data_IF_964099546447
#
_entry.id   IF_964099546447
#
_cell.length_a   1.000
_cell.length_b   1.000
_cell.length_c   1.000
_cell.angle_alpha   90.00
_cell.angle_beta   90.00
_cell.angle_gamma   90.00
#
_symmetry.space_group_name_H-M   'P 1'
#
loop_
_entity.id
_entity.type
_entity.pdbx_description
1 polymer ?
#
# COMPACT_ATOMS: atom_id res chain seq x y z
N UNK A 1 -2.53 22.38 -2.88
CA UNK A 1 -3.36 21.81 -4.13
C UNK A 1 -2.17 21.91 -5.22
N UNK A 2 -1.91 20.76 -6.11
CA UNK A 2 -0.81 20.56 -7.13
C UNK A 2 -1.45 21.21 -8.19
N UNK A 3 -0.19 22.35 -8.73
CA UNK A 3 -0.37 22.90 -9.92
C UNK A 3 -1.39 21.90 -11.32
N UNK A 4 -2.23 22.44 -11.74
CA UNK A 4 -3.44 21.84 -12.46
C UNK A 4 -2.55 21.86 -13.87
N UNK A 5 -1.75 20.47 -13.98
CA UNK A 5 -0.87 20.50 -15.26
C UNK A 5 -1.92 20.81 -16.71
N UNK A 6 -1.50 21.79 -17.66
CA UNK A 6 -2.22 21.94 -18.86
C UNK A 6 -1.97 20.43 -19.75
N UNK A 7 -3.29 19.17 -19.53
CA UNK A 7 -3.05 18.40 -20.52
C UNK A 7 -3.20 18.79 -21.90
N UNK A 8 -3.94 19.80 -22.51
CA UNK A 8 -4.11 19.96 -23.59
C UNK A 8 -3.18 19.50 -24.70
N UNK A 9 -1.97 19.77 -24.58
CA UNK A 9 -0.67 19.76 -25.08
C UNK A 9 -0.10 18.41 -25.20
N UNK A 10 -0.55 17.86 -24.34
CA UNK A 10 0.19 15.80 -24.04
C UNK A 10 -0.87 15.10 -25.20
N UNK A 11 0.09 14.26 -25.85
CA UNK A 11 -0.54 13.29 -26.75
C UNK A 11 -1.69 12.19 -26.28
N UNK A 12 -2.54 12.00 -27.15
CA UNK A 12 -3.92 10.97 -26.42
C UNK A 12 -3.20 9.82 -25.58
N UNK A 13 -1.79 9.17 -25.56
CA UNK A 13 -1.66 8.06 -24.97
C UNK A 13 -1.04 8.73 -23.34
N UNK A 14 -0.32 9.86 -23.46
CA UNK A 14 0.21 10.78 -22.15
C UNK A 14 -0.96 10.95 -21.59
N UNK A 15 -2.49 11.53 -22.19
CA UNK A 15 -3.19 11.92 -21.24
C UNK A 15 -4.11 10.69 -20.34
N UNK A 16 -3.95 9.69 -21.05
CA UNK A 16 -4.77 8.28 -20.12
C UNK A 16 -4.01 7.92 -19.42
N UNK A 17 -2.33 8.04 -19.36
CA UNK A 17 -1.34 7.75 -18.57
C UNK A 17 -1.63 8.82 -17.17
N UNK A 18 -1.77 9.77 -17.58
CA UNK A 18 -1.36 10.97 -16.52
C UNK A 18 -2.97 10.78 -15.60
N UNK A 19 -3.80 10.56 -16.91
CA UNK A 19 -5.23 10.68 -15.75
C UNK A 19 -5.44 9.30 -14.67
N UNK A 20 -4.32 8.37 -15.08
CA UNK A 20 -4.29 7.02 -14.42
C UNK A 20 -3.44 7.78 -13.30
N UNK A 21 -2.34 7.69 -13.65
CA UNK A 21 -0.73 8.26 -12.26
C UNK A 21 -1.82 9.03 -11.49
N UNK A 22 -1.92 10.49 -12.04
CA UNK A 22 -2.86 11.23 -10.84
C UNK A 22 -3.64 10.83 -9.81
N UNK A 23 -4.90 9.19 -9.77
CA UNK A 23 -5.43 8.84 -9.08
C UNK A 23 -4.98 7.82 -8.23
N UNK A 24 -3.16 7.39 -8.41
CA UNK A 24 -2.12 6.59 -8.14
C UNK A 24 -0.85 7.36 -7.23
N UNK A 25 -1.34 8.20 -6.42
CA UNK A 25 0.21 8.50 -5.44
C UNK A 25 0.86 7.90 -5.16
N UNK A 26 2.02 7.42 -5.41
CA UNK A 26 3.35 7.12 -4.77
C UNK A 26 3.35 5.56 -5.36
N UNK A 27 2.86 5.11 -6.22
CA UNK A 27 2.49 4.21 -6.53
C UNK A 27 3.19 4.29 -7.66
N UNK A 28 3.95 3.00 -8.02
CA UNK A 28 4.93 2.67 -9.67
C UNK A 28 3.16 2.06 -10.82
N UNK A 29 3.67 2.70 -11.61
CA UNK A 29 2.81 2.53 -12.83
C UNK A 29 3.33 1.84 -13.88
N UNK A 30 2.80 0.24 -14.19
CA UNK A 30 3.13 -0.51 -15.26
C UNK A 30 2.54 -0.20 -16.35
N UNK A 31 2.53 0.52 -17.45
CA UNK A 31 1.54 0.67 -18.34
C UNK A 31 2.10 0.17 -19.58
N UNK A 32 0.59 -0.93 -19.99
CA UNK A 32 0.79 -1.88 -21.22
C UNK A 32 0.79 -1.04 -22.51
N UNK A 33 1.94 -1.18 -23.51
CA UNK A 33 1.80 -0.87 -24.63
C UNK A 33 2.79 -1.59 -25.68
N UNK A 34 1.96 -1.90 -26.83
CA UNK A 34 2.17 -3.37 -26.85
C UNK A 34 2.86 -4.51 -26.31
N UNK A 35 3.57 -4.96 -26.81
CA UNK A 35 4.51 -6.17 -25.99
C UNK A 35 5.36 -6.11 -24.84
N UNK A 36 5.10 -4.32 -24.18
CA UNK A 36 6.09 -4.21 -23.02
C UNK A 36 4.84 -3.15 -21.95
N UNK A 37 5.50 -3.13 -20.89
CA UNK A 37 5.02 -2.62 -19.94
C UNK A 37 5.85 -1.14 -19.55
N UNK A 38 5.35 -0.06 -19.82
CA UNK A 38 6.41 0.58 -19.69
C UNK A 38 5.95 1.99 -18.77
N UNK A 39 6.76 2.45 -17.89
CA UNK A 39 7.15 3.46 -16.72
C UNK A 39 7.27 5.00 -17.33
N UNK A 40 6.80 5.61 -16.57
CA UNK A 40 6.74 7.33 -17.08
C UNK A 40 7.64 8.10 -15.67
N UNK A 41 8.16 9.19 -16.49
CA UNK A 41 9.09 10.07 -15.25
C UNK A 41 9.02 9.73 -14.31
N UNK A 42 9.05 10.11 -13.64
CA UNK A 42 9.85 9.59 -11.86
C UNK A 42 9.58 7.91 -11.87
N UNK A 43 8.41 7.45 -12.01
CA UNK A 43 8.27 6.23 -11.67
C UNK A 43 9.53 5.52 -13.08
N UNK A 44 9.53 5.77 -13.87
CA UNK A 44 10.54 5.59 -14.84
C UNK A 44 12.03 5.67 -14.37
N UNK A 45 12.50 6.53 -13.92
CA UNK A 45 13.69 6.21 -12.70
C UNK A 45 13.92 5.96 -11.51
N UNK A 46 13.04 5.66 -11.07
CA UNK A 46 12.81 4.65 -9.83
C UNK A 46 12.77 3.26 -10.24
N UNK A 47 12.43 3.04 -11.70
CA UNK A 47 12.16 1.58 -12.16
C UNK A 47 13.88 1.12 -12.88
N UNK A 48 14.11 2.05 -13.64
CA UNK A 48 15.45 2.42 -13.85
C UNK A 48 16.21 1.58 -13.14
N UNK A 49 16.61 2.16 -12.23
CA UNK A 49 17.42 2.14 -10.76
C UNK A 49 17.44 0.79 -10.09
N UNK A 50 15.73 0.28 -9.66
CA UNK A 50 15.56 -0.45 -9.09
C UNK A 50 15.77 -1.93 -9.65
N UNK A 51 15.66 -2.05 -10.83
CA UNK A 51 15.31 -3.28 -11.96
C UNK A 51 16.44 -3.40 -12.53
N UNK A 52 17.65 -2.32 -12.59
CA UNK A 52 18.54 -1.82 -13.72
C UNK A 52 18.57 -2.04 -14.91
N UNK A 53 17.66 -1.28 -15.22
CA UNK A 53 16.96 -1.11 -16.71
C UNK A 53 17.50 0.01 -17.73
N UNK A 54 17.57 0.10 -19.13
CA UNK A 54 17.95 1.46 -19.63
C UNK A 54 16.75 2.15 -19.12
N UNK A 55 17.44 3.72 -18.81
CA UNK A 55 16.21 4.62 -18.84
C UNK A 55 16.56 5.44 -20.09
N UNK A 56 15.85 5.42 -21.02
CA UNK A 56 15.30 6.35 -21.98
C UNK A 56 14.59 7.19 -21.78
N UNK A 57 13.78 7.57 -22.98
CA UNK A 57 12.64 9.25 -22.96
C UNK A 57 11.86 8.92 -24.40
N UNK A 58 10.78 9.45 -24.22
CA UNK A 58 9.61 8.96 -25.20
C UNK A 58 9.06 10.72 -25.17
N UNK A 59 8.98 10.63 -26.51
CA UNK A 59 7.93 12.20 -26.59
C UNK A 59 6.53 12.10 -26.10
N UNK A 60 6.29 12.94 -24.80
CA UNK A 60 4.45 13.13 -24.26
C UNK A 60 4.57 13.97 -25.25
N UNK A 61 4.72 15.18 -25.58
CA UNK A 61 4.28 16.49 -26.57
C UNK A 61 4.99 16.44 -27.29
N UNK A 62 4.45 17.59 -28.51
CA UNK A 62 5.65 18.40 -29.40
C UNK A 62 6.59 18.74 -28.99
N UNK A 63 7.96 18.22 -29.31
CA UNK A 63 9.67 18.81 -28.79
C UNK A 63 9.51 18.33 -27.65
N UNK A 64 8.52 17.86 -26.60
CA UNK A 64 9.21 17.57 -24.69
C UNK A 64 8.88 15.70 -24.87
N UNK A 65 9.88 15.35 -23.98
CA UNK A 65 10.60 14.20 -23.84
C UNK A 65 10.25 13.92 -21.92
N UNK A 66 9.84 12.81 -21.75
CA UNK A 66 9.49 12.55 -20.19
C UNK A 66 10.66 10.89 -20.18
N UNK A 67 11.26 11.11 -19.37
CA UNK A 67 12.00 9.78 -18.67
C UNK A 67 11.13 8.44 -18.61
N UNK A 68 11.77 7.37 -19.58
CA UNK A 68 11.01 6.15 -19.65
C UNK A 68 12.19 5.06 -19.92
N UNK A 69 11.53 4.12 -19.17
CA UNK A 69 11.91 2.64 -19.04
C UNK A 69 10.78 1.46 -19.23
N UNK A 70 10.94 0.24 -19.43
CA UNK A 70 10.04 -0.80 -19.52
C UNK A 70 10.69 -2.21 -19.53
N UNK A 71 9.72 -3.18 -19.73
CA UNK A 71 10.20 -4.68 -19.16
C UNK A 71 9.09 -5.08 -20.42
N UNK A 72 9.73 -6.04 -20.91
CA UNK A 72 8.65 -7.67 -21.69
C UNK A 72 7.67 -7.56 -21.04
N UNK A 73 6.19 -7.81 -21.63
CA UNK A 73 5.12 -8.30 -20.35
C UNK A 73 5.23 -9.71 -20.33
N UNK A 74 6.06 -10.56 -21.17
CA UNK A 74 6.12 -11.92 -21.00
C UNK A 74 6.70 -12.24 -19.53
N UNK A 75 7.84 -10.72 -18.86
CA UNK A 75 8.68 -11.03 -17.88
C UNK A 75 8.17 -10.29 -16.54
N UNK A 76 6.75 -9.70 -17.28
CA UNK A 76 6.35 -8.70 -15.89
C UNK A 76 6.29 -9.21 -14.39
N UNK A 77 5.85 -10.77 -14.21
CA UNK A 77 6.08 -10.87 -12.78
C UNK A 77 7.40 -11.47 -12.10
N UNK A 78 7.91 -11.54 -13.22
CA UNK A 78 9.48 -11.59 -12.30
C UNK A 78 10.55 -9.87 -11.88
N UNK A 79 9.86 -8.96 -12.77
CA UNK A 79 10.42 -7.78 -12.58
C UNK A 79 9.10 -7.16 -11.33
N UNK A 80 8.17 -7.34 -11.05
CA UNK A 80 6.92 -6.80 -10.04
C UNK A 80 7.46 -7.54 -8.72
N UNK A 81 7.61 -9.10 -9.04
CA UNK A 81 8.74 -9.31 -7.83
C UNK A 81 9.51 -8.54 -7.14
N UNK A 82 10.24 -8.28 -7.78
CA UNK A 82 11.62 -7.47 -7.48
C UNK A 82 11.16 -6.21 -6.72
N UNK A 83 10.15 -5.22 -7.49
CA UNK A 83 9.62 -4.37 -7.35
C UNK A 83 8.96 -4.04 -5.54
N UNK A 84 8.09 -5.40 -5.92
CA UNK A 84 7.55 -5.33 -4.15
C UNK A 84 8.43 -5.84 -2.99
N UNK A 85 9.55 -7.05 -3.08
CA UNK A 85 10.57 -7.39 -2.56
C UNK A 85 10.97 -6.42 -1.95
N UNK A 86 11.14 -5.02 -2.50
CA UNK A 86 12.03 -3.73 -2.10
C UNK A 86 10.78 -3.17 -1.82
N UNK A 87 9.46 -3.39 -1.13
CA UNK A 87 8.30 -2.22 -0.70
C UNK A 87 7.80 -1.28 -1.68
N UNK A 88 7.87 -1.53 -2.57
CA UNK A 88 7.01 -0.65 -3.83
C UNK A 88 5.49 -0.93 -3.84
N UNK A 89 4.89 -0.66 -3.63
CA UNK A 89 3.24 -0.59 -4.50
C UNK A 89 3.48 -0.46 -5.95
N UNK A 90 3.00 -1.14 -6.95
CA UNK A 90 3.04 -1.49 -8.15
C UNK A 90 1.84 -1.39 -8.91
N UNK A 91 0.90 -0.61 -9.80
CA UNK A 91 -0.03 -0.79 -10.69
C UNK A 91 -0.14 -1.33 -12.01
N UNK A 92 -0.62 -2.12 -12.15
CA UNK A 92 -0.10 -3.12 -13.42
C UNK A 92 -1.88 -2.42 -14.37
N UNK A 93 -1.56 -1.40 -15.47
CA UNK A 93 -2.33 -0.77 -16.33
C UNK A 93 -2.27 -2.37 -17.63
N UNK A 94 -3.27 -2.28 -18.02
CA UNK A 94 -3.67 -3.78 -18.86
C UNK A 94 -4.58 -3.03 -19.88
N UNK A 95 -4.33 -3.09 -21.33
CA UNK A 95 -5.05 -2.69 -22.42
C UNK A 95 -6.69 -3.81 -22.36
N UNK A 96 -7.99 -3.00 -22.17
CA UNK A 96 -9.03 -3.52 -21.97
C UNK A 96 -9.80 -4.16 -23.22
N UNK A 97 -9.23 -3.08 -24.23
CA UNK A 97 -9.62 -3.42 -26.25
C UNK A 97 -9.06 -4.44 -26.68
N UNK A 98 -9.58 -5.16 -27.34
CA UNK A 98 -8.67 -5.64 -28.82
C UNK A 98 -7.92 -4.54 -29.39
N UNK A 99 -6.58 -4.89 -29.91
CA UNK A 99 -5.73 -3.24 -30.62
C UNK A 99 -6.35 -3.40 -31.89
N UNK A 100 -7.17 -4.46 -32.69
CA UNK A 100 -7.80 -5.04 -33.79
C UNK A 100 -8.80 -4.29 -34.13
N UNK A 101 -9.71 -4.05 -32.98
CA UNK A 101 -11.24 -3.78 -33.39
C UNK A 101 -10.92 -2.17 -32.67
N UNK A 102 -10.15 -1.56 -32.32
CA UNK A 102 -9.88 -0.21 -31.26
C UNK A 102 -10.05 0.92 -32.47
N UNK A 103 -10.93 1.73 -32.30
CA UNK A 103 -11.34 2.73 -33.21
C UNK A 103 -10.33 4.13 -32.68
N UNK A 104 -8.53 3.98 -33.18
CA UNK A 104 -8.23 5.27 -32.45
C UNK A 104 -7.27 4.83 -30.85
N UNK A 105 -7.15 5.24 -30.34
CA UNK A 105 -6.05 4.67 -28.77
C UNK A 105 -6.95 3.27 -28.14
N UNK A 106 -5.89 2.56 -28.43
CA UNK A 106 -7.00 1.16 -27.31
C UNK A 106 -7.10 1.82 -25.82
N UNK A 107 -8.29 1.39 -24.84
CA UNK A 107 -8.41 1.74 -23.86
C UNK A 107 -7.73 0.63 -22.50
N UNK A 108 -7.20 1.44 -21.76
CA UNK A 108 -6.13 0.96 -20.61
C UNK A 108 -6.78 1.25 -19.51
N UNK A 109 -6.78 0.39 -18.68
CA UNK A 109 -7.30 0.62 -16.98
C UNK A 109 -6.12 -0.53 -15.90
N UNK A 110 -6.12 0.18 -14.69
CA UNK A 110 -5.69 -0.58 -13.34
C UNK A 110 -6.30 -2.26 -13.31
N UNK A 111 -5.37 -3.07 -14.07
CA UNK A 111 -6.38 -4.29 -13.35
C UNK A 111 -5.80 -4.73 -12.20
N UNK A 112 -5.10 -4.63 -11.59
CA UNK A 112 -4.49 -4.71 -10.13
C UNK A 112 -3.47 -3.65 -9.75
N UNK A 113 -3.14 -3.83 -8.37
CA UNK A 113 -2.13 -3.24 -7.40
C UNK A 113 -1.59 -4.31 -6.59
N UNK A 114 -0.50 -4.40 -6.50
CA UNK A 114 0.66 -5.39 -6.02
C UNK A 114 0.92 -4.76 -5.46
N UNK A 115 1.21 -5.16 -3.50
CA UNK A 115 2.21 -4.68 -2.58
C UNK A 115 2.68 -6.32 -2.14
N UNK A 116 3.44 -5.92 -1.11
CA UNK A 116 4.10 -6.74 -0.10
C UNK A 116 3.22 -7.94 0.43
N UNK A 117 1.94 -7.41 1.04
CA UNK A 117 1.07 -7.86 1.70
C UNK A 117 -0.66 -7.71 1.54
N UNK A 118 -0.36 -8.39 -0.19
CA UNK A 118 -1.08 -7.62 -1.01
C UNK A 118 -1.08 -8.68 -2.74
N UNK A 119 -0.03 -10.01 -2.38
CA UNK A 119 0.07 -10.36 -3.07
C UNK A 119 -1.13 -11.85 -3.38
N UNK A 120 -1.71 -12.24 -3.85
CA UNK A 120 -2.51 -13.85 -4.66
C UNK A 120 -1.53 -14.78 -5.64
N UNK A 121 -0.68 -14.62 -6.29
CA UNK A 121 -0.04 -14.83 -6.85
C UNK A 121 0.96 -16.05 -6.31
N UNK A 122 0.96 -17.13 -6.53
CA UNK A 122 1.54 -18.32 -6.04
C UNK A 122 3.35 -17.83 -6.04
N UNK A 123 3.19 -17.57 -7.64
CA UNK A 123 5.00 -17.46 -7.79
C UNK A 123 5.42 -15.70 -6.97
N UNK A 124 5.08 -14.97 -7.02
CA UNK A 124 5.06 -13.86 -5.75
C UNK A 124 4.81 -13.92 -4.31
N UNK A 125 4.42 -15.30 -4.04
CA UNK A 125 4.85 -15.05 -2.31
C UNK A 125 5.89 -15.98 -1.70
N UNK A 126 6.44 -15.74 -0.76
CA UNK A 126 7.51 -16.23 -0.03
C UNK A 126 6.61 -17.76 0.92
N UNK A 127 7.81 -18.97 0.03
CA UNK A 127 7.60 -20.10 0.29
C UNK A 127 6.47 -20.17 2.01
N UNK A 128 6.37 -21.36 2.47
CA UNK A 128 5.42 -21.66 3.25
C UNK A 128 5.76 -20.68 5.09
N UNK A 129 4.77 -19.65 4.73
CA UNK A 129 5.08 -18.70 5.58
C UNK A 129 3.99 -17.41 5.71
N UNK A 130 3.40 -16.92 6.19
CA UNK A 130 1.73 -15.98 6.40
C UNK A 130 2.62 -14.94 5.67
N UNK A 131 1.97 -14.58 5.16
CA UNK A 131 2.11 -12.70 3.78
C UNK A 131 0.81 -11.81 4.44
N UNK A 132 1.10 -11.67 5.96
CA UNK A 132 -0.13 -11.14 6.27
C UNK A 132 0.60 -9.43 6.01
N UNK A 133 -1.22 -8.79 5.50
CA UNK A 133 -0.96 -6.97 5.76
C UNK A 133 -1.52 -7.15 6.93
N UNK A 134 -0.60 -6.17 7.76
CA UNK A 134 -1.29 -5.44 9.17
C UNK A 134 -1.57 -4.37 8.97
N UNK A 135 -2.87 -4.42 9.41
CA UNK A 135 -3.80 -2.24 9.31
C UNK A 135 -3.75 -2.26 10.46
N UNK A 136 -3.48 -1.34 11.17
CA UNK A 136 -3.04 -0.22 12.03
C UNK A 136 -3.88 0.48 12.74
N UNK A 137 -4.88 1.03 13.79
CA UNK A 137 -6.01 1.75 13.80
C UNK A 137 -5.88 2.37 15.14
N UNK A 138 -6.08 3.39 15.44
CA UNK A 138 -5.80 3.84 17.32
C UNK A 138 -7.25 4.32 17.48
N UNK A 139 -7.95 4.10 18.40
CA UNK A 139 -9.53 4.48 18.73
C UNK A 139 -8.91 4.83 20.53
N UNK A 140 -9.14 5.89 21.13
CA UNK A 140 -8.76 6.59 22.64
C UNK A 140 -7.23 5.98 22.73
N UNK A 141 -7.36 5.31 23.79
CA UNK A 141 -5.65 4.60 24.02
C UNK A 141 -5.36 3.10 23.92
N UNK A 142 -5.92 2.86 22.54
CA UNK A 142 -5.89 1.71 21.90
C UNK A 142 -5.33 1.10 20.96
N UNK A 143 -4.54 0.71 20.18
CA UNK A 143 -4.37 0.35 18.70
C UNK A 143 -5.00 -1.16 18.69
N UNK A 144 -5.40 -1.15 17.61
CA UNK A 144 -6.52 -2.08 16.75
C UNK A 144 -5.29 -2.64 15.79
N UNK A 145 -5.29 -3.92 15.84
CA UNK A 145 -4.04 -4.48 14.73
C UNK A 145 -5.12 -5.30 14.03
N UNK A 146 -5.50 -5.57 12.76
CA UNK A 146 -6.34 -6.42 11.88
C UNK A 146 -4.74 -7.24 10.89
N UNK A 147 -5.16 -8.21 10.86
CA UNK A 147 -3.89 -9.13 10.09
C UNK A 147 -4.99 -9.17 8.66
N UNK A 148 -4.83 -9.62 7.89
CA UNK A 148 -5.08 -10.46 6.22
C UNK A 148 -3.73 -10.82 5.85
N UNK A 149 -4.18 -11.88 5.40
CA UNK A 149 -3.77 -13.21 4.90
C UNK A 149 -4.42 -13.43 3.26
N UNK A 150 -4.06 -12.71 2.17
CA UNK A 150 -5.12 -13.05 1.02
C UNK A 150 -5.25 -14.58 0.69
N UNK A 151 -3.67 -15.46 0.93
CA UNK A 151 -3.44 -16.54 0.58
C UNK A 151 -4.03 -17.40 0.99
N UNK A 152 -3.86 -17.23 2.05
CA UNK A 152 -4.78 -18.64 3.51
C UNK A 152 -6.44 -17.86 3.63
N UNK A 153 -6.70 -17.07 2.98
CA UNK A 153 -8.00 -16.30 3.70
C UNK A 153 -8.39 -15.96 4.53
N UNK A 154 -6.81 -15.68 5.99
CA UNK A 154 -7.02 -15.03 7.02
C UNK A 154 -7.31 -14.17 7.60
N UNK A 155 -8.45 -13.93 8.52
CA UNK A 155 -8.36 -12.22 8.76
C UNK A 155 -8.23 -12.40 10.39
N UNK A 156 -7.55 -12.06 10.92
CA UNK A 156 -7.16 -11.61 12.39
C UNK A 156 -7.36 -10.68 13.03
N UNK A 157 -8.06 -10.18 14.24
CA UNK A 157 -8.02 -8.99 14.99
C UNK A 157 -7.29 -8.75 15.75
N UNK A 158 -6.56 -7.93 16.80
CA UNK A 158 -5.96 -7.40 18.19
C UNK A 158 -5.96 -6.42 18.35
N UNK A 159 -6.62 -6.04 19.93
CA UNK A 159 -6.38 -4.59 20.72
C UNK A 159 -4.84 -4.70 21.62
N UNK A 160 -4.44 -3.41 20.98
CA UNK A 160 -2.98 -3.46 22.18
C UNK A 160 -3.08 -2.09 22.88
N UNK A 161 -3.32 -2.20 24.16
CA UNK A 161 -2.91 -0.89 25.01
C UNK A 161 -1.76 -0.28 24.47
N UNK A 162 -1.95 1.68 24.38
CA UNK A 162 -0.65 2.26 24.20
C UNK A 162 -0.14 2.58 25.77
N UNK A 163 1.29 2.44 25.33
CA UNK A 163 2.12 2.01 26.77
C UNK A 163 1.92 3.57 27.53
N UNK A 164 2.42 3.45 28.37
CA UNK A 164 2.61 4.41 29.47
C UNK A 164 3.84 4.70 29.70
N UNK A 165 4.09 5.97 29.92
CA UNK A 165 5.89 6.87 30.42
C UNK A 165 5.82 5.90 32.12
N UNK A 166 6.53 5.43 31.96
CA UNK A 166 7.02 4.68 33.73
C UNK A 166 6.61 3.10 34.04
N UNK A 167 6.43 2.42 33.24
CA UNK A 167 5.98 1.23 32.58
C UNK A 167 7.33 0.13 32.40
N UNK A 168 7.83 0.54 31.49
CA UNK A 168 9.61 -0.03 31.07
C UNK A 168 10.52 0.56 31.97
N UNK A 169 11.22 -0.38 32.72
CA UNK A 169 12.56 -0.25 33.90
C UNK A 169 13.44 0.21 33.68
N UNK A 170 13.41 1.15 32.32
CA UNK A 170 14.75 1.92 31.63
C UNK A 170 14.17 3.70 32.00
N UNK A 171 14.39 4.09 33.23
CA UNK A 171 14.99 5.46 33.60
C UNK A 171 15.93 5.66 33.13
N UNK A 172 16.19 6.43 31.86
CA UNK A 172 17.57 7.61 31.65
C UNK A 172 17.12 8.03 30.90
N UNK A 173 15.84 9.08 30.41
CA UNK A 173 15.29 10.55 29.29
C UNK A 173 14.31 10.69 29.49
N UNK A 174 14.28 11.69 30.65
CA UNK A 174 12.96 12.29 30.24
C UNK A 174 12.76 13.45 29.49
N UNK A 175 12.78 13.43 28.59
CA UNK A 175 12.55 14.26 27.04
C UNK A 175 10.69 13.32 26.37
N UNK A 176 10.33 14.33 25.81
CA UNK A 176 9.45 14.52 25.31
C UNK A 176 9.41 12.91 24.33
N UNK A 177 10.19 12.72 23.73
CA UNK A 177 10.22 11.49 22.96
C UNK A 177 10.31 10.24 23.08
N UNK A 178 11.23 10.38 24.45
CA UNK A 178 11.14 8.92 25.33
C UNK A 178 9.63 8.40 25.87
N UNK A 179 8.90 9.52 26.06
CA UNK A 179 6.86 9.42 26.19
C UNK A 179 6.08 9.13 25.22
N UNK A 180 6.66 9.47 23.97
CA UNK A 180 6.01 9.37 22.65
C UNK A 180 6.78 7.28 22.10
N UNK A 181 8.01 7.31 22.48
CA UNK A 181 8.64 6.21 22.00
C UNK A 181 7.53 4.90 22.97
N UNK A 182 7.67 5.27 24.20
CA UNK A 182 6.66 4.48 25.49
C UNK A 182 5.17 3.87 25.12
N UNK A 183 4.87 4.89 24.22
CA UNK A 183 3.47 5.10 24.22
C UNK A 183 3.03 4.10 22.74
N UNK A 184 3.94 3.77 21.81
CA UNK A 184 3.79 2.78 20.51
C UNK A 184 4.36 1.38 21.02
N UNK A 185 5.35 1.11 22.46
CA UNK A 185 6.40 0.29 22.82
C UNK A 185 5.40 -1.09 22.13
N UNK A 186 4.34 -1.28 23.01
CA UNK A 186 2.85 -2.63 22.87
C UNK A 186 2.85 -3.25 21.32
N UNK A 187 2.65 -2.00 20.70
CA UNK A 187 2.12 -2.24 19.29
C UNK A 187 3.35 -2.57 18.30
N UNK A 188 4.44 -1.97 19.15
CA UNK A 188 5.79 -1.94 17.96
C UNK A 188 6.23 -3.47 18.03
N UNK A 189 6.44 -4.22 19.43
CA UNK A 189 6.59 -5.37 19.56
C UNK A 189 5.68 -6.54 18.98
N UNK A 190 4.21 -6.38 19.42
CA UNK A 190 3.36 -7.24 18.81
C UNK A 190 3.60 -6.91 16.99
N UNK A 191 3.89 -6.20 16.29
CA UNK A 191 4.10 -6.29 14.79
C UNK A 191 5.28 -6.63 14.79
N UNK A 192 6.81 -6.90 15.26
CA UNK A 192 7.59 -7.30 15.46
C UNK A 192 7.66 -8.94 15.75
N UNK A 193 6.82 -9.21 16.73
CA UNK A 193 6.21 -10.63 17.27
C UNK A 193 5.22 -11.40 15.23
N UNK A 194 4.23 -10.71 15.00
CA UNK A 194 4.03 -11.22 14.16
C UNK A 194 4.54 -11.27 12.62
N UNK A 195 5.50 -10.20 12.45
CA UNK A 195 6.38 -9.98 11.07
C UNK A 195 5.91 -9.95 9.63
N UNK A 196 4.67 -8.53 9.65
CA UNK A 196 3.70 -8.97 8.41
C UNK A 196 5.04 -8.58 7.54
N UNK A 197 4.33 -8.96 6.26
CA UNK A 197 5.24 -8.65 4.88
C UNK A 197 4.72 -6.99 4.35
N UNK A 198 3.62 -6.45 5.35
CA UNK A 198 3.11 -4.77 4.85
C UNK A 198 2.77 -4.47 5.80
N UNK A 199 2.63 -2.99 6.38
CA UNK A 199 2.01 -2.50 7.43
C UNK A 199 1.00 -0.93 6.76
N UNK A 200 -0.37 -1.32 7.02
CA UNK A 200 -1.01 -0.03 6.62
C UNK A 200 -1.39 0.58 8.08
N UNK A 201 -0.84 2.16 8.26
CA UNK A 201 -1.23 2.71 9.11
C UNK A 201 -2.31 4.01 8.62
N UNK A 202 -3.19 3.98 9.73
CA UNK A 202 -3.96 5.11 9.42
C UNK A 202 -3.23 6.26 9.51
N UNK A 203 -4.34 7.43 8.64
CA UNK A 203 -3.80 8.25 8.13
C UNK A 203 -2.78 9.40 9.11
N UNK A 204 -3.55 9.63 10.53
CA UNK A 204 -3.21 9.84 11.32
C UNK A 204 -1.77 9.57 11.83
N UNK A 205 -1.84 8.42 12.46
CA UNK A 205 -0.67 7.27 13.15
C UNK A 205 0.54 7.53 11.43
N UNK A 206 -0.07 7.49 10.11
CA UNK A 206 1.20 7.25 9.10
C UNK A 206 1.80 8.94 9.24
N UNK A 207 1.36 9.88 9.55
CA UNK A 207 1.96 11.30 9.88
C UNK A 207 2.73 11.42 11.58
N UNK A 208 2.52 10.59 12.10
CA UNK A 208 3.42 10.46 13.31
C UNK A 208 4.67 10.13 13.60
N UNK A 209 5.89 11.14 13.15
CA UNK A 209 7.20 10.66 13.02
C UNK A 209 7.73 9.83 14.28
N UNK A 210 7.45 10.09 15.56
CA UNK A 210 7.64 9.07 16.42
C UNK A 210 7.26 7.77 16.43
N UNK A 211 6.41 7.17 15.80
CA UNK A 211 5.94 5.86 15.59
C UNK A 211 6.80 5.48 14.34
N UNK A 212 6.76 6.35 13.45
CA UNK A 212 7.63 6.00 12.29
C UNK A 212 9.28 5.47 12.73
N UNK A 213 9.52 5.91 13.35
CA UNK A 213 10.90 5.90 13.93
C UNK A 213 11.15 4.86 14.66
N UNK A 214 9.89 4.67 15.81
CA UNK A 214 10.57 2.97 15.98
C UNK A 214 9.86 1.96 15.59
N UNK A 215 9.14 1.89 14.39
CA UNK A 215 9.07 0.70 13.50
C UNK A 215 10.03 1.00 12.44
N UNK A 216 11.00 1.73 12.18
CA UNK A 216 12.17 1.46 11.60
C UNK A 216 13.28 0.96 12.08
N UNK A 217 12.72 0.73 13.19
CA UNK A 217 14.40 -0.03 13.90
C UNK A 217 14.01 -0.94 14.17
N UNK A 218 12.87 -1.66 14.35
CA UNK A 218 11.99 -3.14 14.48
C UNK A 218 11.39 -3.74 13.57
N UNK A 219 11.05 -3.24 12.55
CA UNK A 219 10.82 -4.08 11.32
C UNK A 219 11.17 -3.30 9.91
N UNK A 220 11.22 -4.27 9.19
CA UNK A 220 11.74 -3.97 7.59
C UNK A 220 10.31 -4.19 6.66
N UNK A 221 8.94 -4.41 6.82
CA UNK A 221 7.88 -4.52 6.36
C UNK A 221 7.84 -2.63 5.99
N UNK A 222 7.20 -2.88 4.52
CA UNK A 222 6.88 -1.46 3.99
C UNK A 222 5.96 -0.74 4.84
N UNK A 223 5.82 0.55 4.68
CA UNK A 223 4.50 1.17 5.65
C UNK A 223 4.42 1.88 4.69
N UNK A 224 2.63 1.82 4.48
CA UNK A 224 1.87 2.41 3.68
C UNK A 224 0.76 3.16 4.71
N UNK A 225 0.31 4.34 4.09
CA UNK A 225 -0.99 5.29 4.68
C UNK A 225 -2.09 4.54 3.84
N UNK A 226 -2.60 4.30 4.74
CA UNK A 226 -4.54 4.37 4.26
C UNK A 226 -5.24 5.59 3.81
N UNK A 227 -5.93 5.53 2.91
CA UNK A 227 -6.39 6.26 2.50
C UNK A 227 -7.68 6.65 3.11
N UNK A 228 -7.83 8.24 3.70
CA UNK A 228 -8.97 8.81 4.25
C UNK A 228 -10.16 8.35 3.57
N UNK A 229 -11.21 8.02 4.23
CA UNK A 229 -12.42 7.07 3.70
C UNK A 229 -13.48 8.39 4.76
N UNK A 230 -14.96 8.79 4.04
CA UNK A 230 -15.85 8.96 4.91
C UNK A 230 -16.08 8.12 5.92
N UNK A 231 -16.47 8.88 6.91
CA UNK A 231 -16.59 8.58 8.80
C UNK A 231 -17.87 6.86 8.11
N UNK A 232 -18.24 5.74 7.81
CA UNK A 232 -18.81 4.40 8.08
C UNK A 232 -18.10 3.92 9.57
N UNK A 233 -19.25 3.55 10.03
CA UNK A 233 -19.20 2.95 11.39
C UNK A 233 -17.95 1.35 10.89
N UNK A 234 -17.37 1.88 11.73
CA UNK A 234 -16.35 0.31 11.35
C UNK A 234 -16.73 -0.89 11.67
N UNK A 235 -17.76 -1.44 12.64
CA UNK A 235 -18.76 -2.23 13.30
C UNK A 235 -20.03 -2.55 12.28
N UNK A 236 -20.33 -1.71 11.69
CA UNK A 236 -21.85 -1.69 10.57
C UNK A 236 -21.01 -2.44 9.01
N UNK A 237 -19.76 -1.78 8.78
CA UNK A 237 -19.43 -2.05 7.31
C UNK A 237 -18.71 -3.92 7.70
N UNK A 238 -18.12 -4.08 8.89
CA UNK A 238 -17.58 -5.47 9.25
C UNK A 238 -18.82 -6.06 9.30
N UNK A 239 -20.23 -5.68 10.02
CA UNK A 239 -21.48 -6.57 9.83
C UNK A 239 -22.39 -6.86 8.35
N UNK A 240 -21.85 -5.57 7.69
CA UNK A 240 -22.37 -5.94 5.80
C UNK A 240 -21.58 -6.62 5.41
N UNK A 241 -20.17 -6.50 5.84
CA UNK A 241 -19.09 -7.32 4.30
C UNK A 241 -19.65 -8.76 4.95
N UNK A 242 -19.52 -9.19 6.08
CA UNK A 242 -19.40 -10.90 6.42
C UNK A 242 -21.03 -11.66 6.56
N UNK A 243 -21.73 -10.64 6.35
CA UNK A 243 -23.52 -10.87 6.32
C UNK A 243 -23.57 -11.21 7.82
N UNK A 244 -23.33 -10.37 8.72
CA UNK A 244 -23.73 -11.13 9.84
C UNK A 244 -24.23 -9.92 10.76
N UNK A 245 -25.32 -10.07 12.00
CA UNK A 245 -26.18 -9.06 12.73
C UNK A 245 -25.12 -8.43 13.55
N UNK A 246 -24.33 -9.02 14.06
CA UNK A 246 -23.10 -8.13 15.32
C UNK A 246 -21.88 -9.07 15.29
N UNK A 247 -21.08 -8.27 15.53
CA UNK A 247 -19.51 -9.25 15.30
C UNK A 247 -19.15 -9.58 17.03
N UNK A 248 -20.36 -10.02 17.93
CA UNK A 248 -20.55 -11.36 18.94
C UNK A 248 -19.86 -12.00 18.66
N UNK A 249 -19.82 -12.94 17.71
CA UNK A 249 -19.58 -14.19 17.08
C UNK A 249 -18.11 -14.50 17.30
N UNK A 250 -17.65 -13.22 16.55
CA UNK A 250 -16.04 -13.22 16.21
C UNK A 250 -15.35 -12.70 17.32
N UNK A 251 -15.80 -12.35 18.24
CA UNK A 251 -15.42 -11.55 19.62
C UNK A 251 -14.68 -10.59 19.67
N UNK A 252 -15.06 -9.25 18.58
CA UNK A 252 -14.67 -8.20 18.88
C UNK A 252 -15.59 -6.88 19.24
N UNK A 253 -16.55 -7.24 19.46
CA UNK A 253 -17.67 -6.40 19.84
C UNK A 253 -17.45 -5.27 20.37
N UNK A 254 -16.77 -5.24 21.50
CA UNK A 254 -16.04 -4.98 22.14
C UNK A 254 -15.13 -4.12 22.15
N UNK A 255 -14.44 -4.31 20.87
CA UNK A 255 -13.07 -3.77 20.57
C UNK A 255 -13.29 -2.69 19.45
N UNK A 256 -13.21 -1.31 19.73
CA UNK A 256 -13.67 -0.26 18.72
C UNK A 256 -12.45 0.03 18.07
N UNK A 257 -11.05 -0.17 18.26
CA UNK A 257 -9.53 0.01 17.49
C UNK A 257 -9.62 -1.02 16.73
N UNK A 258 -9.56 -2.48 17.31
CA UNK A 258 -9.42 -3.95 16.36
C UNK A 258 -10.80 -3.08 14.88
N UNK A 259 -11.76 -3.26 15.61
CA UNK A 259 -12.98 -3.02 14.30
C UNK A 259 -12.32 -2.03 13.17
N UNK A 260 -11.64 -0.88 13.92
CA UNK A 260 -11.28 0.40 12.58
C UNK A 260 -10.22 -0.10 11.78
N UNK A 261 -9.60 -0.58 12.58
CA UNK A 261 -8.11 -1.37 12.17
C UNK A 261 -8.65 -2.45 10.70
N UNK A 262 -9.81 -3.36 11.38
CA UNK A 262 -10.36 -4.40 10.55
C UNK A 262 -10.72 -3.35 8.80
N UNK A 263 -11.81 -2.58 9.20
CA UNK A 263 -12.72 -2.13 8.29
C UNK A 263 -11.56 -1.49 7.14
N UNK A 264 -10.58 -0.55 7.88
CA UNK A 264 -9.34 -0.59 7.18
C UNK A 264 -8.77 -1.27 5.91
N UNK A 265 -8.82 -2.28 6.65
CA UNK A 265 -7.71 -3.45 6.03
C UNK A 265 -8.71 -3.71 4.82
N UNK A 266 -10.28 -3.88 4.85
CA UNK A 266 -11.26 -4.29 4.29
C UNK A 266 -11.57 -3.14 2.65
N UNK A 267 -10.82 -2.22 2.84
CA UNK A 267 -10.75 -1.30 2.02
C UNK A 267 -9.62 -1.41 1.58
N UNK A 268 -8.49 -2.05 1.80
CA UNK A 268 -6.66 -1.71 1.38
C UNK A 268 -6.97 -2.62 -0.26
#
# INVERSE_FOLDING_TARGET
>A
MPAKVDTSKFTPLFRQWLRIKQQLPGILVLFRLGDFYEMFGEDAEVGARELQLTLTSRECSPGQRIPMCGVPHHALDRYLRQLVEKGYRVAVVDQTEDPKKAKGLVRREVTRVVSAGRVLEDELLPGAQHNFLASVARVGDRFGVALVDLSTADFLVTEVPAGRAGTAGHRLLDTADATAVAEYEPLVDELARIGPAEILLASDLAGDEALRQVLAGRTTAPIAAAEEQPFVSPARELCEFFGVASLDGYGCADMPAAQAAAAQALRA
#
